data_IF_194143185438
#
_entry.id   IF_194143185438
#
_cell.length_a   1.000
_cell.length_b   1.000
_cell.length_c   1.000
_cell.angle_alpha   90.00
_cell.angle_beta   90.00
_cell.angle_gamma   90.00
#
_symmetry.space_group_name_H-M   'P 1'
#
loop_
_entity.id
_entity.type
_entity.pdbx_description
1 polymer ?
#
# COMPACT_ATOMS: atom_id res chain seq x y z
N UNK A 1 -4.46 30.70 8.30
CA UNK A 1 -5.21 30.21 7.37
C UNK A 1 -4.28 28.74 7.21
N UNK A 2 -4.93 27.66 7.68
CA UNK A 2 -4.41 26.49 7.88
C UNK A 2 -3.90 26.26 5.89
N UNK A 3 -2.63 25.99 6.13
CA UNK A 3 -1.54 25.92 4.80
C UNK A 3 -2.36 24.03 4.34
N UNK A 4 -2.79 24.22 3.07
CA UNK A 4 -3.13 22.97 2.64
C UNK A 4 -2.02 21.75 2.18
N UNK A 5 -2.21 20.20 2.60
CA UNK A 5 -1.27 19.20 2.92
C UNK A 5 -1.02 19.49 1.29
N UNK A 6 0.26 18.97 0.65
CA UNK A 6 0.51 18.78 -0.49
C UNK A 6 -0.49 16.80 -0.49
N UNK A 7 -0.23 16.86 -1.51
CA UNK A 7 -0.72 14.99 -1.79
C UNK A 7 0.43 14.06 -1.36
N UNK A 8 0.15 13.20 -1.18
CA UNK A 8 1.09 12.10 -0.76
C UNK A 8 1.18 11.08 -1.94
N UNK A 9 0.32 10.87 -2.42
CA UNK A 9 0.43 9.78 -3.77
C UNK A 9 2.15 9.55 -4.46
N UNK A 10 1.75 11.01 -5.10
CA UNK A 10 3.43 11.02 -5.64
C UNK A 10 4.65 10.48 -4.84
N UNK A 11 4.93 11.13 -3.76
CA UNK A 11 5.92 10.16 -2.82
C UNK A 11 5.74 9.17 -2.57
N UNK A 12 4.83 8.28 -2.28
CA UNK A 12 4.72 6.75 -1.87
C UNK A 12 4.67 6.10 -3.30
N UNK A 13 4.07 6.95 -4.09
CA UNK A 13 4.28 5.99 -5.95
C UNK A 13 6.07 5.86 -6.39
N UNK A 14 6.83 6.60 -5.44
CA UNK A 14 8.17 6.69 -5.83
C UNK A 14 9.27 6.10 -4.76
N UNK A 15 8.73 5.87 -3.65
CA UNK A 15 9.14 5.17 -2.49
C UNK A 15 8.47 3.50 -3.41
N UNK A 16 7.25 3.21 -3.96
CA UNK A 16 6.86 1.64 -3.94
C UNK A 16 7.78 1.42 -5.94
N UNK A 17 7.79 2.29 -6.51
CA UNK A 17 9.06 2.10 -7.96
C UNK A 17 10.50 1.59 -7.23
N UNK A 18 10.64 2.04 -6.38
CA UNK A 18 12.20 2.09 -5.93
C UNK A 18 12.53 0.71 -5.24
N UNK A 19 11.46 0.34 -4.50
CA UNK A 19 11.21 -1.21 -3.39
C UNK A 19 11.58 -1.70 -4.38
N UNK A 20 10.15 -1.76 -5.25
CA UNK A 20 9.82 -3.11 -5.78
C UNK A 20 10.44 -3.08 -7.44
N UNK A 21 11.24 -2.28 -7.60
CA UNK A 21 12.09 -2.14 -8.76
C UNK A 21 11.29 -2.15 -9.93
N UNK A 22 10.32 -1.13 -10.02
CA UNK A 22 8.99 -0.92 -10.77
C UNK A 22 10.16 -0.97 -12.42
N UNK A 23 10.46 -1.49 -13.34
CA UNK A 23 10.73 -0.77 -14.87
C UNK A 23 9.46 -1.87 -15.90
N UNK A 24 9.09 -0.94 -16.44
CA UNK A 24 7.76 -0.94 -17.57
C UNK A 24 7.58 -2.79 -17.84
N UNK A 25 6.60 -2.58 -18.46
CA UNK A 25 6.04 -4.25 -18.86
C UNK A 25 5.60 -5.32 -18.32
N UNK A 26 5.39 -4.89 -16.81
CA UNK A 26 4.80 -5.73 -16.06
C UNK A 26 2.90 -5.40 -15.52
N UNK A 27 3.11 -6.99 -14.08
CA UNK A 27 1.35 -5.91 -14.12
C UNK A 27 1.78 -5.98 -12.86
N UNK A 28 1.00 -4.83 -12.23
CA UNK A 28 0.72 -4.31 -10.71
C UNK A 28 -0.26 -4.66 -10.31
N UNK A 29 -0.69 -4.22 -8.87
CA UNK A 29 -2.18 -4.49 -8.24
C UNK A 29 -1.85 -3.49 -7.40
N UNK A 30 -2.58 -2.90 -7.25
CA UNK A 30 -3.14 -1.48 -5.98
C UNK A 30 -4.71 -2.29 -5.44
N UNK A 31 -4.25 -2.82 -4.31
CA UNK A 31 -4.98 -3.99 -3.70
C UNK A 31 -5.66 -2.92 -2.68
N UNK A 32 -7.10 -2.69 -2.51
CA UNK A 32 -7.50 -1.73 -1.94
C UNK A 32 -7.42 -0.46 -2.26
N UNK A 33 -7.59 0.00 -3.76
CA UNK A 33 -7.20 0.76 -4.76
C UNK A 33 -8.19 2.10 -4.18
N UNK A 34 -9.51 2.00 -3.57
CA UNK A 34 -10.40 3.06 -3.60
C UNK A 34 -10.34 3.79 -4.85
N UNK A 35 -10.49 5.21 -4.59
CA UNK A 35 -10.32 5.72 -6.08
C UNK A 35 -9.25 5.89 -7.01
N UNK A 36 -8.59 4.89 -6.83
CA UNK A 36 -7.28 4.96 -7.71
C UNK A 36 -5.82 5.67 -7.49
N UNK A 37 -5.99 6.79 -6.23
CA UNK A 37 -4.69 7.80 -5.92
C UNK A 37 -3.44 6.72 -5.80
N UNK A 38 -3.01 6.21 -5.64
CA UNK A 38 -1.62 5.20 -5.68
C UNK A 38 -1.33 5.01 -7.04
N UNK A 39 -1.99 3.77 -7.19
CA UNK A 39 -2.57 3.17 -8.45
C UNK A 39 -2.09 3.85 -9.89
N UNK A 40 -2.98 5.14 -9.85
CA UNK A 40 -3.19 6.39 -10.95
C UNK A 40 -1.46 7.55 -10.72
N UNK A 41 -1.23 7.53 -9.77
CA UNK A 41 0.44 8.51 -9.57
C UNK A 41 1.27 7.27 -10.00
N UNK A 42 1.60 5.96 -9.54
CA UNK A 42 2.63 5.28 -9.86
C UNK A 42 2.48 5.02 -11.71
N UNK A 43 1.29 4.67 -12.30
CA UNK A 43 1.10 5.16 -13.50
C UNK A 43 1.13 6.43 -14.11
N UNK A 44 1.54 7.20 -13.78
CA UNK A 44 1.84 8.67 -14.21
C UNK A 44 3.76 8.96 -13.88
N UNK A 45 4.50 7.97 -13.11
CA UNK A 45 5.82 8.10 -13.41
C UNK A 45 6.30 6.62 -14.28
N UNK A 46 5.36 5.70 -14.99
CA UNK A 46 5.94 4.96 -15.48
C UNK A 46 5.67 4.73 -16.81
N UNK A 47 6.37 4.63 -18.12
CA UNK A 47 5.93 4.30 -19.11
C UNK A 47 5.27 3.49 -19.83
N UNK A 48 5.27 2.58 -19.16
CA UNK A 48 4.62 0.44 -19.72
C UNK A 48 4.25 0.33 -18.65
N UNK A 49 3.25 -0.72 -18.89
CA UNK A 49 2.73 -1.90 -17.86
C UNK A 49 1.13 -1.50 -17.35
N UNK A 50 0.81 -2.43 -16.92
CA UNK A 50 -0.37 -2.31 -16.50
C UNK A 50 -0.65 -2.18 -15.28
N UNK A 51 -2.02 -1.72 -14.65
CA UNK A 51 -2.51 -1.60 -13.43
C UNK A 51 -3.86 -2.48 -13.45
N UNK A 52 -3.44 -3.30 -12.32
CA UNK A 52 -4.86 -3.69 -11.70
C UNK A 52 -5.21 -2.50 -10.37
N UNK A 53 -6.15 -2.57 -10.96
CA UNK A 53 -6.63 -1.44 -9.54
C UNK A 53 -8.23 -2.27 -8.76
N UNK A 54 -7.42 -2.71 -7.65
CA UNK A 54 -8.61 -3.85 -7.14
C UNK A 54 -9.17 -3.34 -5.76
N UNK A 55 -10.03 -3.13 -5.83
CA UNK A 55 -11.23 -3.07 -4.70
C UNK A 55 -12.38 -3.76 -4.12
N UNK A 56 -12.78 -4.03 -2.99
CA UNK A 56 -14.19 -4.62 -2.98
C UNK A 56 -15.29 -3.42 -3.57
N UNK A 57 -15.44 -2.78 -3.53
CA UNK A 57 -15.91 -1.07 -3.85
C UNK A 57 -16.27 -0.65 -5.14
N UNK A 58 -17.47 -1.41 -5.99
CA UNK A 58 -17.67 -0.87 -7.17
C UNK A 58 -17.81 0.25 -7.78
N UNK A 59 -18.12 1.38 -6.80
CA UNK A 59 -18.54 2.65 -6.65
C UNK A 59 -16.84 3.25 -6.64
N UNK A 60 -15.71 2.78 -5.74
CA UNK A 60 -14.41 3.42 -5.95
C UNK A 60 -13.90 3.03 -6.74
N UNK A 61 -13.88 2.15 -7.23
CA UNK A 61 -13.61 1.77 -9.37
C UNK A 61 -13.44 2.28 -10.19
N UNK A 62 -15.55 2.55 -9.83
CA UNK A 62 -15.67 3.83 -11.55
C UNK A 62 -15.13 5.21 -10.88
N UNK A 63 -15.11 5.55 -10.37
CA UNK A 63 -14.34 7.08 -9.74
C UNK A 63 -12.88 6.72 -10.00
N UNK A 64 -12.17 5.62 -9.74
CA UNK A 64 -10.81 5.61 -10.23
C UNK A 64 -10.38 5.23 -11.64
N UNK A 65 -11.40 4.72 -12.38
CA UNK A 65 -11.38 4.02 -14.06
C UNK A 65 -11.52 6.03 -14.31
N UNK A 66 -13.15 7.06 -13.90
CA UNK A 66 -12.79 8.27 -14.06
C UNK A 66 -11.60 8.98 -14.13
N UNK A 67 -10.99 8.80 -12.86
CA UNK A 67 -9.62 9.74 -12.71
C UNK A 67 -8.64 8.66 -13.26
N UNK A 68 -8.20 8.18 -14.21
CA UNK A 68 -7.45 7.73 -14.92
C UNK A 68 -7.47 7.79 -16.34
N UNK A 69 -8.37 8.36 -16.90
CA UNK A 69 -9.24 9.21 -17.79
C UNK A 69 -9.01 10.68 -18.07
N UNK A 70 -9.30 10.92 -16.36
CA UNK A 70 -8.73 12.90 -16.92
C UNK A 70 -7.41 12.83 -16.68
N UNK A 71 -6.45 12.01 -16.16
CA UNK A 71 -5.04 11.39 -16.00
C UNK A 71 -4.23 11.41 -17.46
N UNK A 72 -4.89 10.61 -18.53
CA UNK A 72 -4.43 10.10 -19.71
C UNK A 72 -3.71 8.64 -19.34
N UNK A 73 -3.95 8.13 -18.40
CA UNK A 73 -3.59 6.36 -18.29
C UNK A 73 -4.54 5.55 -18.02
N UNK A 74 -5.69 5.70 -18.85
CA UNK A 74 -7.16 4.99 -18.83
C UNK A 74 -6.60 3.44 -19.32
N UNK A 75 -5.88 3.33 -20.49
CA UNK A 75 -5.29 2.48 -21.85
C UNK A 75 -4.35 1.40 -20.72
N UNK A 76 -4.09 1.68 -19.56
CA UNK A 76 -2.93 0.90 -18.37
C UNK A 76 -4.09 0.47 -17.17
N UNK A 77 -5.02 0.96 -17.25
CA UNK A 77 -5.91 0.45 -15.89
C UNK A 77 -6.79 -0.27 -16.01
N UNK A 78 -6.78 -1.43 -14.58
CA UNK A 78 -8.05 -2.12 -15.40
C UNK A 78 -8.29 -2.25 -14.07
N UNK A 79 -10.00 -2.46 -13.85
CA UNK A 79 -10.52 -2.22 -12.59
C UNK A 79 -11.15 -3.70 -12.32
N UNK A 80 -10.67 -4.44 -11.35
CA UNK A 80 -11.06 -5.31 -10.89
C UNK A 80 -11.61 -5.20 -9.35
N UNK A 81 -13.18 -5.96 -9.06
CA UNK A 81 -13.50 -6.11 -8.11
C UNK A 81 -13.01 -7.82 -7.09
N UNK A 82 -12.65 -6.80 -5.90
CA UNK A 82 -12.12 -8.28 -5.30
C UNK A 82 -11.66 -7.77 -4.14
N UNK A 83 -11.77 -8.64 -2.86
CA UNK A 83 -10.97 -9.05 -1.50
C UNK A 83 -9.20 -8.94 -1.13
N UNK A 84 -9.15 -8.66 -0.51
CA UNK A 84 -7.32 -9.24 -0.28
C UNK A 84 -7.51 -10.61 0.16
N UNK A 85 -8.61 -11.09 0.84
CA UNK A 85 -8.63 -12.44 1.58
C UNK A 85 -8.78 -13.50 0.46
N UNK A 86 -9.31 -13.26 -1.27
CA UNK A 86 -9.82 -13.89 -1.90
C UNK A 86 -9.78 -13.11 -3.32
N UNK A 87 -8.23 -13.05 -3.80
CA UNK A 87 -8.08 -12.48 -4.91
C UNK A 87 -8.56 -13.10 -6.22
N UNK A 88 -9.14 -12.49 -7.64
CA UNK A 88 -9.63 -13.10 -8.37
C UNK A 88 -8.42 -13.13 -9.40
N UNK A 89 -7.59 -13.45 -9.23
CA UNK A 89 -6.25 -13.41 -10.08
C UNK A 89 -5.78 -14.79 -9.97
N UNK A 90 -4.78 -15.59 -11.49
CA UNK A 90 -4.04 -16.54 -11.00
C UNK A 90 -2.96 -16.76 -10.36
N UNK A 91 -2.56 -17.63 -9.83
CA UNK A 91 -1.23 -17.77 -9.08
C UNK A 91 -0.12 -17.54 -9.87
N UNK A 92 1.02 -16.59 -9.65
CA UNK A 92 1.84 -15.76 -9.98
C UNK A 92 1.81 -15.45 -11.56
N UNK A 93 0.91 -14.57 -11.37
CA UNK A 93 0.26 -13.58 -12.67
C UNK A 93 0.59 -12.03 -12.53
N UNK A 94 1.47 -11.44 -11.20
CA UNK A 94 1.94 -10.32 -10.96
C UNK A 94 2.98 -10.33 -10.39
N UNK A 95 3.73 -8.94 -10.89
CA UNK A 95 4.95 -9.08 -10.60
C UNK A 95 5.19 -8.54 -9.58
N UNK A 96 4.30 -7.08 -8.88
CA UNK A 96 4.12 -6.38 -7.85
C UNK A 96 2.71 -6.47 -7.48
N UNK A 97 2.70 -6.05 -5.75
CA UNK A 97 1.23 -5.97 -5.34
C UNK A 97 2.20 -4.68 -4.18
N UNK A 98 1.67 -3.86 -4.13
CA UNK A 98 1.58 -2.65 -3.35
C UNK A 98 -0.06 -2.61 -2.57
N UNK A 99 0.05 -2.09 -1.16
CA UNK A 99 -1.89 -1.48 -1.14
C UNK A 99 -1.27 -0.04 0.23
N UNK A 100 -1.86 0.58 0.16
CA UNK A 100 -2.10 1.86 1.08
C UNK A 100 -2.67 1.98 2.00
N UNK A 101 -2.67 1.84 3.30
CA UNK A 101 -4.19 2.10 4.20
C UNK A 101 -5.10 1.08 3.95
N UNK A 102 -5.58 -0.05 3.09
CA UNK A 102 -6.51 -0.65 2.76
C UNK A 102 -6.50 -2.14 4.06
N UNK A 103 -4.79 -2.06 3.88
CA UNK A 103 -4.19 -3.30 4.97
C UNK A 103 -5.24 -3.15 6.64
N UNK A 104 -5.35 -2.40 6.93
CA UNK A 104 -5.97 -2.09 8.31
C UNK A 104 -7.56 -2.60 8.40
N UNK A 105 -8.40 -2.42 7.10
CA UNK A 105 -9.39 -3.16 7.17
C UNK A 105 -9.67 -4.63 6.58
N UNK A 106 -8.73 -5.25 6.56
CA UNK A 106 -8.69 -6.13 6.30
C UNK A 106 -9.45 -7.39 6.85
N UNK A 107 -9.97 -8.58 7.13
CA UNK A 107 -11.00 -9.39 8.03
C UNK A 107 -10.03 -9.98 7.96
N UNK A 108 -9.58 -10.57 7.71
CA UNK A 108 -7.82 -11.65 7.86
C UNK A 108 -7.04 -11.54 7.19
N UNK A 109 -6.13 -10.81 7.77
CA UNK A 109 -4.80 -9.97 7.11
C UNK A 109 -3.72 -11.07 7.03
N UNK A 110 -3.96 -12.13 7.78
CA UNK A 110 -2.83 -13.33 7.24
C UNK A 110 -3.43 -13.99 5.74
N UNK A 111 -4.70 -14.20 6.01
CA UNK A 111 -5.18 -14.65 4.95
C UNK A 111 -4.84 -13.55 3.30
N UNK A 112 -5.08 -12.70 3.88
CA UNK A 112 -4.39 -11.64 2.73
C UNK A 112 -3.29 -11.47 2.15
N UNK A 113 -2.18 -11.32 3.27
CA UNK A 113 -0.55 -11.89 2.74
C UNK A 113 -0.92 -13.17 2.31
N UNK A 114 -1.18 -14.29 2.37
CA UNK A 114 -1.30 -15.38 1.89
C UNK A 114 -1.87 -15.41 0.25
N UNK A 115 -2.62 -14.56 0.19
CA UNK A 115 -3.02 -14.47 -1.33
C UNK A 115 -2.66 -13.24 -2.39
N UNK A 116 -1.45 -12.96 -1.34
CA UNK A 116 -0.36 -11.57 -1.72
C UNK A 116 1.13 -12.63 -2.30
N UNK A 117 0.98 -13.15 -1.74
CA UNK A 117 2.21 -14.28 -1.71
C UNK A 117 1.74 -15.17 -3.29
N UNK A 118 0.42 -15.83 -3.26
CA UNK A 118 -0.02 -16.51 -4.09
C UNK A 118 0.47 -16.13 -5.32
N UNK A 119 -0.48 -15.00 -5.54
CA UNK A 119 -0.54 -14.39 -7.14
C UNK A 119 0.80 -13.46 -7.19
N UNK A 120 1.83 -13.18 -6.27
CA UNK A 120 3.18 -13.05 -6.85
C UNK A 120 3.85 -13.72 -7.67
N UNK A 121 3.98 -13.28 -8.72
CA UNK A 121 5.26 -14.41 -9.73
C UNK A 121 6.53 -14.53 -8.63
N UNK A 122 7.01 -16.10 -8.85
CA UNK A 122 8.70 -15.74 -8.57
C UNK A 122 9.61 -14.34 -8.84
N UNK A 123 10.31 -14.13 -7.77
CA UNK A 123 10.73 -12.79 -7.80
C UNK A 123 10.01 -11.26 -8.22
N UNK A 124 8.78 -11.69 -8.20
CA UNK A 124 7.78 -10.52 -7.35
C UNK A 124 7.71 -10.05 -5.98
N UNK A 125 7.55 -8.68 -6.09
CA UNK A 125 7.36 -8.02 -4.68
C UNK A 125 6.13 -7.40 -4.39
N UNK A 126 6.40 -7.24 -2.83
CA UNK A 126 5.28 -6.63 -2.33
C UNK A 126 5.71 -5.75 -1.55
N UNK A 127 4.60 -4.68 -1.19
CA UNK A 127 4.62 -3.63 -0.10
C UNK A 127 3.61 -3.31 0.35
N UNK A 128 3.40 -3.48 1.48
CA UNK A 128 1.61 -3.50 2.19
C UNK A 128 2.23 -2.86 3.65
N UNK A 129 1.05 -1.67 3.36
CA UNK A 129 0.99 -0.94 4.69
C UNK A 129 0.11 0.65 4.67
N UNK A 130 0.99 1.86 4.82
CA UNK A 130 0.57 2.93 5.20
C UNK A 130 1.32 3.83 4.90
N UNK A 131 1.41 5.08 4.44
CA UNK A 131 2.23 5.64 4.89
C UNK A 131 2.31 7.25 3.54
N UNK A 132 3.05 8.28 4.30
CA UNK A 132 3.05 9.55 3.16
C UNK A 132 4.33 9.31 2.62
N UNK A 133 4.71 8.18 2.35
CA UNK A 133 6.31 8.24 1.04
C UNK A 133 8.21 9.35 2.19
N UNK A 134 8.87 8.82 1.70
CA UNK A 134 9.75 8.82 2.45
C UNK A 134 10.55 10.78 1.58
N UNK A 135 9.93 10.55 0.55
CA UNK A 135 9.80 12.12 0.27
C UNK A 135 8.96 13.36 0.65
N UNK A 136 8.09 12.93 1.53
CA UNK A 136 6.94 14.20 1.65
C UNK A 136 7.33 15.38 2.53
N UNK A 137 7.24 16.12 2.35
CA UNK A 137 8.07 17.16 3.22
C UNK A 137 7.49 17.06 4.99
N UNK A 138 8.75 17.60 5.35
CA UNK A 138 8.78 17.34 6.75
C UNK A 138 7.61 18.21 7.60
N UNK A 139 7.35 19.25 7.14
CA UNK A 139 6.37 20.32 7.74
C UNK A 139 5.23 20.01 7.94
N UNK A 140 4.96 19.21 6.61
CA UNK A 140 3.53 18.70 6.36
C UNK A 140 3.43 17.61 6.63
N UNK A 141 4.45 16.31 6.84
CA UNK A 141 4.50 15.60 7.87
C UNK A 141 4.01 15.66 9.54
N UNK A 142 4.78 16.27 9.93
CA UNK A 142 4.69 16.76 11.04
C UNK A 142 2.57 17.83 11.60
N UNK A 143 2.48 18.14 10.40
CA UNK A 143 0.80 18.57 10.08
C UNK A 143 -0.05 17.38 10.08
N UNK A 144 0.28 16.73 9.24
CA UNK A 144 -0.68 15.28 9.56
C UNK A 144 -0.82 14.97 10.31
N UNK A 145 0.53 14.47 11.31
CA UNK A 145 0.59 13.67 12.59
C UNK A 145 0.11 14.36 13.24
N UNK A 146 -0.24 15.76 13.65
CA UNK A 146 -1.15 16.73 13.99
C UNK A 146 -2.64 16.19 14.24
N UNK A 147 -2.75 16.42 13.14
CA UNK A 147 -4.31 16.51 12.37
C UNK A 147 -4.68 14.80 12.89
N UNK A 148 -3.91 14.32 12.41
CA UNK A 148 -4.27 12.98 12.77
C UNK A 148 -4.77 11.74 14.50
N UNK A 149 -3.81 12.70 15.25
CA UNK A 149 -3.81 12.43 16.80
C UNK A 149 -5.04 13.17 17.13
N UNK A 150 -5.53 14.59 16.61
CA UNK A 150 -6.24 15.15 16.92
C UNK A 150 -7.64 14.47 16.58
N UNK A 151 -7.39 13.69 15.22
CA UNK A 151 -9.05 13.21 15.27
C UNK A 151 -8.75 11.82 15.81
N UNK A 152 -7.62 11.24 15.97
CA UNK A 152 -8.08 10.05 17.09
C UNK A 152 -8.38 10.00 18.52
N UNK A 153 -8.14 11.36 18.70
CA UNK A 153 -8.16 12.02 20.44
C UNK A 153 -9.72 12.27 20.10
N UNK A 154 -10.40 12.24 19.34
CA UNK A 154 -11.61 12.91 19.49
C UNK A 154 -12.68 11.79 19.09
N UNK A 155 -12.32 10.80 19.08
CA UNK A 155 -12.77 9.21 18.75
C UNK A 155 -12.73 8.47 20.23
N UNK A 156 -12.19 8.89 21.19
CA UNK A 156 -11.95 7.85 22.64
C UNK A 156 -10.29 7.29 22.67
N UNK A 157 -10.41 7.15 23.91
CA UNK A 157 -8.91 6.39 23.82
C UNK A 157 -8.78 4.70 23.81
N UNK A 158 -10.15 4.46 23.02
CA UNK A 158 -9.95 2.92 22.90
C UNK A 158 -9.72 3.14 21.27
N UNK A 159 -10.39 3.84 20.74
CA UNK A 159 -9.92 3.91 19.42
C UNK A 159 -8.27 4.67 19.12
N UNK A 160 -7.59 4.85 20.03
CA UNK A 160 -6.29 5.39 19.68
C UNK A 160 -5.50 4.61 20.00
N UNK A 161 -5.54 3.46 21.10
CA UNK A 161 -5.19 2.03 21.10
C UNK A 161 -5.47 1.34 20.12
N UNK A 162 -6.04 1.30 19.57
CA UNK A 162 -6.75 0.03 18.37
C UNK A 162 -6.03 0.45 17.44
N UNK A 163 -5.92 2.05 17.33
CA UNK A 163 -4.94 2.75 15.82
C UNK A 163 -3.41 2.62 15.88
N UNK A 164 -2.98 2.49 17.40
CA UNK A 164 -1.44 2.03 17.67
C UNK A 164 -1.37 0.58 17.41
N UNK A 165 -2.32 -0.40 17.97
CA UNK A 165 -1.81 -1.84 17.97
C UNK A 165 -2.17 -1.76 16.74
N UNK A 166 -3.05 -1.65 15.86
CA UNK A 166 -2.89 -2.05 13.85
C UNK A 166 -1.54 -1.76 13.36
N UNK A 167 -0.77 -0.67 14.24
CA UNK A 167 0.53 -0.09 13.12
C UNK A 167 1.43 -0.53 14.24
N UNK A 168 1.52 -1.23 15.10
CA UNK A 168 2.63 -1.59 15.35
C UNK A 168 3.67 -2.52 14.82
N UNK A 169 4.72 -2.59 14.60
CA UNK A 169 5.72 -3.41 13.89
C UNK A 169 5.77 -4.70 14.89
N UNK A 170 5.39 -5.44 15.69
CA UNK A 170 5.16 -6.48 16.29
C UNK A 170 3.83 -6.89 15.77
N UNK A 171 3.01 -6.10 15.20
CA UNK A 171 1.67 -6.37 14.71
C UNK A 171 2.14 -7.16 12.64
N UNK A 172 2.62 -6.16 12.41
CA UNK A 172 2.78 -7.12 11.10
C UNK A 172 3.89 -8.16 11.04
N UNK A 173 5.03 -7.99 12.05
CA UNK A 173 5.80 -9.27 12.00
C UNK A 173 5.06 -10.01 12.41
N UNK A 174 4.16 -10.57 12.89
CA UNK A 174 3.56 -11.65 13.46
C UNK A 174 2.55 -11.84 12.41
N UNK A 175 1.62 -11.11 11.81
CA UNK A 175 0.84 -11.57 11.02
C UNK A 175 1.57 -11.75 9.50
N UNK A 176 2.93 -11.48 9.25
CA UNK A 176 4.26 -11.76 8.21
C UNK A 176 4.38 -13.46 8.60
N UNK A 177 4.77 -13.87 9.59
CA UNK A 177 4.72 -14.98 10.51
C UNK A 177 3.65 -16.07 9.63
N UNK A 178 2.34 -15.61 10.98
CA UNK A 178 1.06 -16.18 10.42
C UNK A 178 0.44 -16.48 8.91
N UNK A 179 1.55 -15.88 7.79
CA UNK A 179 1.02 -15.84 6.64
C UNK A 179 1.94 -16.77 6.18
N UNK A 180 3.08 -17.40 6.75
CA UNK A 180 4.48 -18.29 6.26
C UNK A 180 5.14 -17.68 5.43
N UNK A 181 5.12 -16.17 5.62
CA UNK A 181 5.89 -15.30 4.92
C UNK A 181 7.43 -15.56 5.21
N UNK A 182 8.65 -16.25 5.00
CA UNK A 182 10.35 -16.47 4.99
C UNK A 182 11.19 -15.25 5.56
N UNK A 183 10.85 -14.28 4.29
CA UNK A 183 11.71 -13.42 4.36
C UNK A 183 11.42 -12.22 4.07
N UNK A 184 11.04 -11.18 5.05
CA UNK A 184 10.19 -9.89 5.07
C UNK A 184 10.75 -8.97 5.78
N UNK A 185 10.63 -7.81 5.66
CA UNK A 185 11.03 -6.48 6.40
C UNK A 185 9.69 -5.59 6.77
N UNK A 186 10.05 -5.04 7.92
CA UNK A 186 8.90 -4.23 8.86
C UNK A 186 9.48 -2.78 8.69
N UNK A 187 9.37 -1.73 8.28
CA UNK A 187 9.43 -0.73 8.03
C UNK A 187 8.50 0.69 8.30
N UNK A 188 9.06 1.57 9.64
CA UNK A 188 8.31 2.84 9.62
C UNK A 188 8.67 4.02 8.66
N UNK A 189 8.30 4.35 8.59
CA UNK A 189 8.52 6.08 7.70
C UNK A 189 8.72 6.98 8.93
N UNK A 190 9.81 7.81 9.06
CA UNK A 190 10.42 8.95 10.07
C UNK A 190 11.24 8.35 10.49
N UNK A 191 12.63 7.01 10.01
CA UNK A 191 13.74 6.63 10.53
C UNK A 191 13.64 6.39 11.75
N UNK A 192 14.94 7.03 12.82
CA UNK A 192 14.84 6.62 13.92
C UNK A 192 14.04 7.39 14.73
N UNK A 193 13.22 8.40 14.56
CA UNK A 193 12.25 9.12 15.57
C UNK A 193 11.33 8.77 16.08
N UNK A 194 11.55 8.39 17.27
CA UNK A 194 10.35 7.24 18.58
C UNK A 194 8.83 7.85 18.40
N UNK A 195 8.85 9.46 17.74
CA UNK A 195 7.50 9.95 18.28
C UNK A 195 6.56 9.74 16.52
N UNK A 196 7.59 9.67 15.73
CA UNK A 196 7.21 9.06 14.51
C UNK A 196 6.64 7.96 14.31
N UNK A 197 7.62 6.88 14.70
CA UNK A 197 7.01 5.32 15.04
C UNK A 197 5.65 5.33 15.66
N UNK A 198 5.69 5.56 16.82
CA UNK A 198 4.69 5.46 17.85
C UNK A 198 3.33 6.44 17.16
N UNK A 199 3.83 7.58 15.87
CA UNK A 199 2.44 8.38 15.87
C UNK A 199 1.75 7.67 14.67
N UNK A 200 2.08 6.13 14.36
CA UNK A 200 1.60 5.25 13.62
C UNK A 200 1.45 6.09 12.00
N UNK A 201 2.62 6.62 11.69
CA UNK A 201 2.51 7.14 10.72
C UNK A 201 3.36 7.00 9.68
N UNK A 202 3.11 5.76 8.95
CA UNK A 202 3.84 5.09 8.12
C UNK A 202 4.17 3.97 8.54
N UNK A 203 4.02 2.45 7.78
CA UNK A 203 4.46 1.61 8.65
C UNK A 203 4.31 0.82 7.29
N UNK A 204 5.07 -0.37 6.99
CA UNK A 204 5.14 -0.56 5.42
C UNK A 204 5.83 -1.89 5.86
N UNK A 205 4.72 -3.12 5.80
CA UNK A 205 5.36 -4.62 5.64
C UNK A 205 6.03 -4.99 3.90
N UNK A 206 7.60 -5.36 3.68
CA UNK A 206 8.16 -5.07 2.67
C UNK A 206 8.71 -6.86 2.53
N UNK A 207 8.07 -7.52 1.39
CA UNK A 207 8.62 -8.99 1.05
C UNK A 207 9.04 -8.94 -0.76
N UNK A 208 9.73 -10.05 -0.56
CA UNK A 208 9.60 -10.78 -2.06
C UNK A 208 9.62 -12.38 -2.16
N UNK A 209 8.92 -12.67 -3.16
CA UNK A 209 8.87 -13.52 -3.42
C UNK A 209 10.14 -14.39 -4.13
N UNK A 210 11.00 -15.63 -3.22
CA UNK A 210 11.85 -15.82 -4.10
C UNK A 210 12.44 -16.45 -5.57
N UNK A 211 13.13 -15.81 -6.17
CA UNK A 211 13.77 -16.47 -8.03
C UNK A 211 13.39 -17.67 -7.92
N UNK A 212 12.58 -19.06 -8.43
CA UNK A 212 13.25 -20.15 -8.82
C UNK A 212 14.57 -20.56 -9.05
N UNK A 213 15.45 -20.86 -8.48
CA UNK A 213 16.47 -21.42 -8.69
C UNK A 213 16.27 -22.56 -10.38
N UNK A 214 16.87 -21.37 -11.64
CA UNK A 214 16.80 -22.20 -12.93
C UNK A 214 18.35 -22.62 -13.00
N UNK A 215 18.13 -23.73 -11.93
CA UNK A 215 19.39 -24.82 -12.25
C UNK A 215 19.67 -25.03 -13.72
#
# INVERSE_FOLDING_TARGET
MTRALPDYYPTVAEDVITFCGIQGGRVWVDLGAGPGGLGLALLENVSDGVMVLMDPSADALRRALTAAHERGVYSRAVAVIGKAESMPLPDESVDVVFSRGSFYFWQDRAQGLREVWRVLRPGGRAMIGGGLGSGYPDWARREFIRRQRQSQARKGPDAVREFREARNPDTFCRLANEAGLKAFEVIGEGGQDPDAQNAGVGIWLRFAKEAEDVG
#
